data_IF_594951929452
#
_entry.id   IF_594951929452
#
_cell.length_a   1.000
_cell.length_b   1.000
_cell.length_c   1.000
_cell.angle_alpha   90.00
_cell.angle_beta   90.00
_cell.angle_gamma   90.00
#
_symmetry.space_group_name_H-M   'P 1'
#
loop_
_entity.id
_entity.type
_entity.pdbx_description
1 polymer ?
#
# COMPACT_ATOMS: atom_id res chain seq x y z
N UNK A 1 -32.56 28.28 -26.75
CA UNK A 1 -30.89 27.88 -27.39
C UNK A 1 -29.80 29.36 -27.17
N UNK A 2 -29.29 29.19 -26.58
CA UNK A 2 -28.22 30.38 -26.10
C UNK A 2 -27.46 30.02 -26.16
N UNK A 3 -26.41 30.62 -27.27
CA UNK A 3 -24.56 29.73 -27.29
C UNK A 3 -23.88 30.07 -26.17
N UNK A 4 -23.21 28.60 -26.02
CA UNK A 4 -21.60 28.82 -24.55
C UNK A 4 -21.00 29.96 -25.73
N UNK A 5 -20.25 30.82 -25.00
CA UNK A 5 -19.69 31.36 -24.96
C UNK A 5 -17.68 30.78 -24.86
N UNK A 6 -17.70 30.17 -25.40
CA UNK A 6 -15.44 29.91 -25.49
C UNK A 6 -14.66 30.79 -24.90
N UNK A 7 -14.80 31.65 -23.29
CA UNK A 7 -14.01 32.33 -22.76
C UNK A 7 -12.52 31.53 -22.95
N UNK A 8 -11.40 32.03 -23.53
CA UNK A 8 -10.13 31.65 -23.71
C UNK A 8 -9.54 31.77 -22.48
N UNK A 9 -9.43 30.99 -21.63
CA UNK A 9 -8.09 30.82 -20.38
C UNK A 9 -6.98 31.14 -20.64
N UNK A 10 -6.30 31.69 -20.58
CA UNK A 10 -4.98 32.34 -20.97
C UNK A 10 -4.25 31.37 -19.91
N UNK A 11 -3.34 30.30 -20.24
CA UNK A 11 -2.67 29.80 -19.10
C UNK A 11 -1.64 30.79 -18.72
N UNK A 12 -1.69 30.83 -17.42
CA UNK A 12 -0.38 31.49 -16.47
C UNK A 12 0.70 30.10 -16.34
N UNK A 13 1.45 30.88 -17.43
CA UNK A 13 2.87 29.32 -17.17
C UNK A 13 3.17 29.21 -15.69
N UNK A 14 3.04 28.06 -15.21
CA UNK A 14 3.22 27.50 -13.81
C UNK A 14 4.98 27.05 -14.74
N UNK A 15 6.08 28.22 -13.68
CA UNK A 15 7.15 27.90 -14.37
C UNK A 15 7.69 26.54 -13.22
N UNK A 16 8.27 25.34 -13.73
CA UNK A 16 8.81 24.31 -12.90
C UNK A 16 10.23 24.71 -13.02
N UNK A 17 10.07 25.95 -11.77
CA UNK A 17 11.75 25.99 -10.76
C UNK A 17 11.26 24.85 -10.06
N UNK A 18 12.19 24.15 -10.15
CA UNK A 18 13.01 22.76 -9.05
C UNK A 18 13.31 23.37 -7.79
N UNK A 19 12.24 22.77 -6.98
CA UNK A 19 12.84 23.31 -5.26
C UNK A 19 13.91 23.05 -5.01
N UNK A 20 15.12 23.30 -5.70
CA UNK A 20 16.04 22.52 -5.04
C UNK A 20 16.44 22.61 -3.65
N UNK A 21 16.60 21.80 -3.15
CA UNK A 21 16.77 22.11 -1.37
C UNK A 21 17.90 22.99 -1.27
N UNK A 22 17.37 24.37 -1.17
CA UNK A 22 18.04 25.32 -0.53
C UNK A 22 18.72 25.10 0.65
N UNK A 23 19.91 24.92 1.14
CA UNK A 23 20.33 24.55 2.36
C UNK A 23 20.35 26.16 2.91
N UNK A 24 19.43 25.72 4.08
CA UNK A 24 18.94 26.59 4.28
C UNK A 24 20.91 26.65 6.02
N UNK A 25 21.30 27.87 5.49
CA UNK A 25 22.95 28.59 5.62
C UNK A 25 22.75 28.57 7.77
N UNK A 26 21.37 28.48 7.91
CA UNK A 26 21.39 29.14 9.77
C UNK A 26 21.33 27.81 10.25
N UNK A 27 21.49 26.33 9.94
CA UNK A 27 21.41 25.64 10.94
C UNK A 27 23.11 25.61 10.99
N UNK A 28 24.00 26.08 11.21
CA UNK A 28 25.23 25.69 11.08
C UNK A 28 26.07 25.88 12.42
N UNK A 29 25.45 26.78 13.39
CA UNK A 29 25.94 27.05 14.92
C UNK A 29 25.15 26.35 15.93
N UNK A 30 25.43 24.85 16.11
CA UNK A 30 25.03 24.50 17.36
C UNK A 30 25.69 23.41 17.39
N UNK A 31 26.92 22.77 17.65
CA UNK A 31 27.37 21.21 18.00
C UNK A 31 26.72 20.08 17.43
N UNK A 32 27.59 20.04 16.18
CA UNK A 32 27.37 18.46 15.59
C UNK A 32 26.16 17.63 15.85
N UNK A 33 24.78 18.12 16.10
CA UNK A 33 23.39 16.94 16.23
C UNK A 33 22.86 17.95 14.98
N UNK A 34 22.34 17.20 14.12
CA UNK A 34 21.76 17.45 12.74
C UNK A 34 20.92 17.26 13.95
N UNK A 35 19.74 18.56 13.71
CA UNK A 35 18.34 17.98 14.61
C UNK A 35 17.22 17.77 13.51
N UNK A 36 17.21 16.70 13.84
CA UNK A 36 15.68 15.62 12.80
C UNK A 36 14.75 16.84 13.21
N UNK A 37 13.97 16.98 11.72
CA UNK A 37 12.62 17.77 11.80
C UNK A 37 11.34 17.15 12.96
N UNK A 38 11.36 17.20 13.83
CA UNK A 38 10.26 16.64 14.50
C UNK A 38 9.06 16.54 13.85
N UNK A 39 8.41 16.91 13.21
CA UNK A 39 7.56 17.05 12.33
C UNK A 39 7.27 16.25 11.22
N UNK A 40 8.22 15.50 10.83
CA UNK A 40 8.24 14.78 9.91
C UNK A 40 8.06 13.24 10.38
N UNK A 41 7.26 12.26 10.26
CA UNK A 41 6.97 10.78 10.63
C UNK A 41 7.70 10.04 10.39
N UNK A 42 8.42 9.41 11.04
CA UNK A 42 8.91 8.03 10.93
C UNK A 42 8.14 7.31 10.52
N UNK A 43 8.57 6.55 9.12
CA UNK A 43 7.43 5.15 8.71
C UNK A 43 8.25 4.48 8.72
N UNK A 44 7.34 3.26 9.23
CA UNK A 44 8.29 2.01 9.18
C UNK A 44 7.15 1.20 8.78
N UNK A 45 7.13 0.91 7.23
CA UNK A 45 6.18 0.08 6.47
C UNK A 45 6.01 -1.14 6.28
N UNK A 46 4.91 -1.60 6.38
CA UNK A 46 5.05 -3.24 6.28
C UNK A 46 4.03 -3.88 5.23
N UNK A 47 4.34 -4.66 4.80
CA UNK A 47 3.32 -5.66 3.96
C UNK A 47 2.65 -7.04 4.41
N UNK A 48 1.55 -7.11 4.42
CA UNK A 48 1.29 -8.77 4.69
C UNK A 48 0.33 -9.16 3.12
N UNK A 49 0.77 -10.09 2.87
CA UNK A 49 0.18 -10.85 1.91
C UNK A 49 -0.87 -11.57 2.38
N UNK A 50 -2.53 -11.61 1.53
CA UNK A 50 -3.70 -12.59 1.49
C UNK A 50 -3.79 -13.34 0.48
N UNK A 51 -4.39 -14.24 0.78
CA UNK A 51 -4.77 -15.46 -0.33
C UNK A 51 -6.11 -16.08 0.52
N UNK A 52 -6.81 -16.52 -0.75
CA UNK A 52 -7.70 -17.53 -0.39
C UNK A 52 -7.54 -18.95 -0.72
N UNK A 53 -8.17 -19.58 -0.21
CA UNK A 53 -7.95 -21.40 -0.08
C UNK A 53 -8.29 -22.03 -1.30
N UNK A 54 -9.26 -21.44 -2.07
CA UNK A 54 -8.84 -21.89 -3.61
C UNK A 54 -8.22 -21.50 -4.43
N UNK A 55 -7.65 -20.79 -3.91
CA UNK A 55 -6.19 -20.03 -5.34
C UNK A 55 -5.13 -20.62 -4.38
N UNK A 56 -3.96 -20.39 -5.42
CA UNK A 56 -2.73 -20.46 -4.76
C UNK A 56 -1.77 -19.76 -4.27
N UNK A 57 -1.96 -20.13 -3.03
CA UNK A 57 -1.25 -19.20 -1.93
C UNK A 57 0.45 -18.90 -2.34
N UNK A 58 1.26 -20.18 -2.74
CA UNK A 58 2.55 -19.68 -3.77
C UNK A 58 2.56 -18.50 -4.66
N UNK A 59 1.63 -18.57 -5.03
CA UNK A 59 1.62 -17.44 -6.01
C UNK A 59 1.04 -15.79 -5.41
N UNK A 60 0.55 -15.98 -4.10
CA UNK A 60 0.61 -14.74 -3.27
C UNK A 60 2.23 -14.44 -2.83
N UNK A 61 2.23 -15.40 -2.16
CA UNK A 61 3.61 -15.17 -1.54
C UNK A 61 4.94 -14.85 -2.22
N UNK A 62 5.05 -15.85 -3.74
CA UNK A 62 5.91 -14.95 -4.71
C UNK A 62 5.41 -13.53 -4.77
N UNK A 63 4.81 -13.10 -5.49
CA UNK A 63 4.04 -11.70 -5.99
C UNK A 63 4.42 -10.27 -4.81
N UNK A 64 4.47 -11.11 -3.27
CA UNK A 64 4.26 -10.11 -2.21
C UNK A 64 6.61 -9.94 -2.17
N UNK A 65 7.19 -11.11 -2.44
CA UNK A 65 8.74 -11.46 -2.39
C UNK A 65 9.46 -10.24 -3.66
N UNK A 66 8.50 -10.68 -4.66
CA UNK A 66 9.01 -9.38 -5.97
C UNK A 66 8.87 -8.35 -5.58
N UNK A 67 7.58 -7.57 -4.70
CA UNK A 67 7.20 -6.25 -4.40
C UNK A 67 8.67 -5.83 -3.21
N UNK A 68 8.60 -6.50 -2.68
CA UNK A 68 9.34 -6.56 -1.40
C UNK A 68 11.26 -6.55 -2.07
N UNK A 69 11.89 -7.07 -2.87
CA UNK A 69 13.05 -7.06 -3.57
C UNK A 69 12.82 -5.88 -4.64
N UNK A 70 11.61 -5.19 -5.27
CA UNK A 70 11.55 -4.06 -5.98
C UNK A 70 11.69 -2.80 -5.29
N UNK A 71 11.04 -3.13 -4.35
CA UNK A 71 11.29 -1.98 -3.12
C UNK A 71 12.50 -1.69 -2.31
N UNK A 72 13.37 -3.02 -1.84
CA UNK A 72 14.48 -2.87 -2.03
C UNK A 72 15.45 -2.33 -2.73
N UNK A 73 15.23 -2.61 -3.97
CA UNK A 73 16.40 -2.03 -5.39
C UNK A 73 16.01 -0.62 -5.17
N UNK A 74 14.99 0.24 -4.47
CA UNK A 74 14.87 1.04 -5.20
C UNK A 74 15.32 2.01 -3.54
N UNK A 75 15.55 1.03 -2.61
CA UNK A 75 16.05 1.99 -1.40
C UNK A 75 15.02 1.92 -0.07
N UNK A 76 13.81 1.28 -0.32
CA UNK A 76 12.66 1.70 0.35
C UNK A 76 12.39 0.57 1.32
N UNK A 77 12.70 0.50 2.55
CA UNK A 77 12.92 -0.23 3.39
C UNK A 77 11.13 -0.54 3.78
N UNK A 78 11.20 -1.91 3.97
CA UNK A 78 9.79 -2.32 3.67
C UNK A 78 9.75 -3.82 4.72
N UNK A 79 8.94 -3.74 5.40
CA UNK A 79 9.12 -4.88 6.30
C UNK A 79 8.22 -6.54 5.76
N UNK A 80 8.90 -7.37 5.24
CA UNK A 80 7.60 -8.20 5.01
C UNK A 80 7.22 -8.96 5.94
N UNK A 81 5.91 -9.55 6.02
CA UNK A 81 5.10 -10.42 7.14
C UNK A 81 5.43 -11.86 6.28
N UNK A 82 5.77 -12.62 7.56
CA UNK A 82 5.71 -14.57 6.89
C UNK A 82 4.57 -14.59 6.58
N UNK A 83 3.54 -14.15 7.49
CA UNK A 83 2.58 -14.79 7.70
C UNK A 83 1.80 -14.37 6.56
N UNK A 84 0.90 -15.27 5.63
CA UNK A 84 -0.12 -15.08 4.48
C UNK A 84 -1.37 -15.47 5.04
N UNK A 85 -2.15 -14.36 4.88
CA UNK A 85 -3.83 -14.24 5.75
C UNK A 85 -5.03 -14.89 4.55
N UNK A 86 -5.38 -16.55 5.16
CA UNK A 86 -6.14 -17.02 4.93
C UNK A 86 -7.69 -16.95 5.32
N UNK A 87 -7.08 -16.54 6.69
CA UNK A 87 -8.26 -16.77 7.70
C UNK A 87 -8.64 -15.72 9.26
N UNK A 88 -8.87 -15.87 9.75
CA UNK A 88 -8.81 -14.72 11.16
C UNK A 88 -7.70 -15.06 12.15
N UNK A 89 -7.32 -16.39 12.23
CA UNK A 89 -6.41 -16.69 13.00
C UNK A 89 -5.03 -16.12 12.20
N UNK A 90 -4.71 -16.39 10.94
CA UNK A 90 -3.76 -15.99 10.33
C UNK A 90 -3.46 -14.45 10.06
N UNK A 91 -4.88 -13.61 10.27
CA UNK A 91 -4.88 -12.05 10.59
C UNK A 91 -4.62 -11.69 11.96
N UNK A 92 -4.87 -12.66 12.71
CA UNK A 92 -4.27 -12.52 14.43
C UNK A 92 -2.49 -12.23 14.29
N UNK A 93 -2.33 -13.64 13.50
CA UNK A 93 -0.69 -13.97 13.92
C UNK A 93 -0.42 -12.27 12.96
N UNK A 94 -0.29 -12.31 11.74
CA UNK A 94 0.66 -10.88 10.51
C UNK A 94 0.45 -10.12 11.40
N UNK A 95 -0.82 -9.53 12.25
CA UNK A 95 -1.29 -8.32 13.06
C UNK A 95 -0.59 -8.14 14.02
N UNK A 96 -0.02 -9.76 14.57
CA UNK A 96 1.22 -9.44 15.78
C UNK A 96 2.03 -9.38 15.37
N UNK A 97 2.50 -9.89 13.93
CA UNK A 97 4.19 -10.29 13.62
C UNK A 97 4.91 -8.40 13.08
N UNK A 98 3.74 -7.71 12.25
CA UNK A 98 4.17 -6.46 12.02
C UNK A 98 3.86 -5.33 12.86
N UNK A 99 3.21 -5.80 14.27
CA UNK A 99 3.38 -5.07 15.27
C UNK A 99 4.73 -4.92 16.10
N UNK A 100 5.28 -6.19 16.00
CA UNK A 100 6.51 -6.47 17.22
C UNK A 100 7.17 -5.89 16.28
N UNK A 101 7.10 -6.24 15.09
CA UNK A 101 8.34 -5.86 14.20
C UNK A 101 8.61 -4.07 14.63
N UNK A 102 7.62 -3.63 14.77
CA UNK A 102 7.31 -1.72 15.10
C UNK A 102 6.92 -1.19 13.38
N UNK A 103 6.60 -1.68 12.66
CA UNK A 103 5.20 -1.37 11.73
C UNK A 103 4.10 -0.18 12.57
N UNK A 104 4.49 0.98 11.13
CA UNK A 104 3.55 1.59 11.65
C UNK A 104 2.32 2.37 10.72
N UNK A 105 2.65 1.28 9.29
CA UNK A 105 1.90 1.60 8.32
C UNK A 105 2.14 0.11 7.56
N UNK A 106 0.57 -0.38 7.02
CA UNK A 106 0.53 -1.52 6.32
C UNK A 106 0.85 -1.50 5.28
N UNK A 107 0.78 -2.19 4.05
CA UNK A 107 -0.18 -2.40 2.91
C UNK A 107 -0.55 -4.00 2.86
N UNK A 108 -2.12 -4.01 2.58
CA UNK A 108 -2.07 -4.82 2.30
C UNK A 108 -2.38 -5.19 1.00
N UNK A 109 -1.42 -6.83 0.84
CA UNK A 109 -1.37 -7.33 -0.56
C UNK A 109 -2.49 -8.23 -0.97
N UNK A 110 -2.95 -7.99 -2.19
CA UNK A 110 -3.92 -9.45 -2.70
C UNK A 110 -3.33 -9.88 -3.80
N UNK A 111 -2.35 -10.83 -2.99
CA UNK A 111 -1.40 -11.36 -4.58
C UNK A 111 -2.45 -12.54 -5.21
N UNK A 112 -3.58 -12.57 -4.48
CA UNK A 112 -4.44 -13.83 -5.47
C UNK A 112 -6.54 -12.91 -4.93
N UNK A 113 -7.17 -13.54 -4.62
CA UNK A 113 -8.26 -13.02 -4.59
C UNK A 113 -8.34 -12.46 -3.42
N UNK A 114 -7.79 -13.07 -2.08
CA UNK A 114 -7.87 -12.51 -0.76
C UNK A 114 -9.23 -12.90 -0.11
N UNK A 115 -9.40 -13.67 1.20
CA UNK A 115 -10.41 -13.73 1.95
C UNK A 115 -10.57 -11.96 3.05
N UNK A 116 -12.49 -12.17 2.50
CA UNK A 116 -13.15 -10.71 2.67
C UNK A 116 -13.04 -10.66 3.68
N UNK A 117 -13.52 -11.27 4.60
CA UNK A 117 -13.49 -11.24 6.07
C UNK A 117 -12.13 -10.63 7.13
N UNK A 118 -10.91 -11.34 6.48
CA UNK A 118 -9.48 -11.61 7.73
C UNK A 118 -8.99 -10.36 6.68
N UNK A 119 -9.01 -10.02 5.57
CA UNK A 119 -8.15 -9.08 5.04
C UNK A 119 -8.50 -7.79 5.63
N UNK A 120 -10.02 -7.20 5.60
CA UNK A 120 -10.41 -5.67 5.98
C UNK A 120 -10.00 -6.30 7.35
N UNK A 121 -10.59 -7.13 8.58
CA UNK A 121 -9.99 -7.28 9.40
C UNK A 121 -8.64 -6.69 9.88
N UNK A 122 -7.82 -6.81 9.58
CA UNK A 122 -6.23 -5.95 9.00
C UNK A 122 -6.55 -4.66 9.93
N UNK A 123 -7.31 -3.71 8.79
CA UNK A 123 -7.24 -2.37 9.21
C UNK A 123 -7.77 -2.22 10.58
N UNK A 124 -8.67 -3.00 11.17
CA UNK A 124 -9.63 -3.20 11.89
C UNK A 124 -8.79 -2.93 13.89
N UNK A 125 -7.81 -4.12 13.38
CA UNK A 125 -6.91 -4.64 14.53
C UNK A 125 -5.35 -3.90 14.51
N UNK A 126 -4.91 -3.71 13.32
CA UNK A 126 -3.71 -3.24 12.87
C UNK A 126 -3.64 -1.17 13.49
N UNK A 127 -2.94 -0.84 14.58
CA UNK A 127 -3.09 0.61 14.90
C UNK A 127 -2.15 1.47 14.00
N UNK A 128 -2.77 1.67 12.72
CA UNK A 128 -1.87 2.51 11.91
C UNK A 128 -2.56 2.75 10.62
N UNK A 129 -2.11 3.27 9.79
CA UNK A 129 -2.93 3.43 8.26
C UNK A 129 -2.39 2.42 7.74
N UNK A 130 -3.75 1.61 6.89
CA UNK A 130 -3.44 0.32 6.24
C UNK A 130 -4.13 0.86 4.29
N UNK A 131 -3.31 0.67 3.62
CA UNK A 131 -3.47 0.76 2.31
C UNK A 131 -3.70 -0.84 1.60
N UNK A 132 -4.15 -1.10 0.95
CA UNK A 132 -5.30 -1.74 -0.11
C UNK A 132 -4.20 -1.98 -1.73
N UNK A 133 -4.06 -3.30 -2.01
CA UNK A 133 -3.81 -3.04 -3.54
C UNK A 133 -3.52 -4.69 -3.53
N UNK A 134 -3.66 -4.72 -5.36
CA UNK A 134 -4.02 -6.28 -5.45
C UNK A 134 -3.03 -6.53 -6.45
N UNK A 135 -2.67 -7.54 -6.52
CA UNK A 135 -1.82 -8.06 -8.44
C UNK A 135 -2.34 -7.49 -9.34
N UNK A 136 -1.73 -7.12 -10.27
CA UNK A 136 -2.31 -7.62 -11.93
C UNK A 136 -2.35 -9.14 -12.07
N UNK A 137 -2.97 -9.31 -13.59
CA UNK A 137 -2.59 -10.81 -13.65
C UNK A 137 -1.31 -10.38 -14.41
N UNK A 138 -0.71 -12.05 -14.60
CA UNK A 138 0.54 -12.00 -15.45
C UNK A 138 -0.08 -12.24 -17.26
N UNK A 139 0.21 -12.04 -17.98
CA UNK A 139 -0.11 -12.44 -19.24
C UNK A 139 -0.07 -13.92 -19.71
N UNK A 140 -1.44 -14.10 -20.28
CA UNK A 140 -1.34 -15.32 -21.39
C UNK A 140 -1.76 -16.59 -20.88
N UNK A 141 -1.40 -16.77 -19.13
CA UNK A 141 -2.33 -17.71 -18.21
C UNK A 141 -4.01 -17.75 -17.60
N UNK A 142 -4.67 -17.76 -18.28
CA UNK A 142 -5.68 -17.43 -17.73
C UNK A 142 -6.05 -18.97 -17.04
N UNK A 143 -5.25 -20.21 -16.72
CA UNK A 143 -5.86 -21.46 -16.65
C UNK A 143 -5.25 -22.08 -15.41
N UNK A 144 -3.70 -21.62 -15.43
CA UNK A 144 -3.13 -22.11 -14.61
C UNK A 144 -2.21 -20.99 -13.80
N UNK A 145 -2.16 -20.52 -12.56
CA UNK A 145 -2.00 -19.53 -11.37
C UNK A 145 -2.54 -18.24 -11.72
N UNK A 146 -3.54 -18.27 -12.53
CA UNK A 146 -5.08 -17.05 -12.14
C UNK A 146 -4.71 -16.94 -10.69
N UNK A 147 -4.89 -15.46 -10.23
CA UNK A 147 -5.30 -15.23 -8.81
C UNK A 147 -6.47 -14.18 -8.98
N UNK A 148 -6.96 -14.03 -10.06
CA UNK A 148 -8.46 -12.89 -9.29
C UNK A 148 -8.23 -11.75 -8.64
N UNK A 149 -7.29 -10.84 -8.28
CA UNK A 149 -6.81 -10.15 -7.36
C UNK A 149 -7.74 -8.96 -7.71
N UNK A 150 -7.82 -8.91 -8.65
CA UNK A 150 -8.42 -7.55 -9.38
C UNK A 150 -10.48 -7.91 -8.80
N UNK A 151 -10.84 -8.82 -8.65
CA UNK A 151 -12.10 -9.58 -8.16
C UNK A 151 -11.99 -9.19 -6.99
N UNK A 152 -10.95 -9.85 -6.17
CA UNK A 152 -10.55 -9.88 -4.69
C UNK A 152 -10.82 -8.25 -4.34
N UNK A 153 -10.08 -7.35 -4.92
CA UNK A 153 -9.60 -6.03 -4.84
C UNK A 153 -11.09 -5.23 -4.84
N UNK A 154 -11.94 -5.56 -5.68
CA UNK A 154 -13.36 -4.72 -5.58
C UNK A 154 -14.02 -5.48 -4.56
N UNK A 155 -14.32 -6.88 -4.16
CA UNK A 155 -14.65 -7.60 -3.03
C UNK A 155 -14.52 -6.75 -1.91
N UNK A 156 -13.20 -6.82 -1.14
CA UNK A 156 -12.53 -5.58 -0.19
C UNK A 156 -12.66 -4.66 -0.34
N UNK A 157 -13.13 -4.12 -1.30
CA UNK A 157 -13.20 -2.37 -1.08
C UNK A 157 -14.76 -2.37 -0.81
N UNK A 158 -15.56 -3.22 -0.89
CA UNK A 158 -17.03 -2.89 -0.68
C UNK A 158 -17.08 -3.68 0.72
N UNK A 159 -16.29 -4.70 1.14
CA UNK A 159 -16.14 -5.20 2.92
C UNK A 159 -15.76 -4.27 3.42
N UNK A 160 -14.65 -3.34 2.85
CA UNK A 160 -14.30 -2.13 4.26
C UNK A 160 -15.35 -0.96 4.39
N UNK A 161 -15.84 -0.44 3.51
CA UNK A 161 -17.37 0.53 3.09
C UNK A 161 -18.84 -0.25 4.17
N UNK A 162 -18.70 -1.69 3.73
CA UNK A 162 -20.04 -2.05 4.85
C UNK A 162 -19.76 -2.33 6.11
N UNK A 163 -18.40 -2.57 6.47
CA UNK A 163 -17.62 -2.46 7.91
C UNK A 163 -17.76 -1.14 8.51
N UNK A 164 -18.02 -0.45 7.74
CA UNK A 164 -17.13 1.29 8.35
C UNK A 164 -15.64 1.37 8.42
N UNK A 165 -14.50 0.16 7.63
CA UNK A 165 -13.42 0.20 8.17
C UNK A 165 -12.59 1.37 7.10
N UNK A 166 -11.80 2.39 7.98
CA UNK A 166 -11.22 3.24 7.38
C UNK A 166 -9.42 2.50 6.62
N UNK A 167 -10.01 2.23 5.25
CA UNK A 167 -8.58 2.07 4.06
C UNK A 167 -8.52 2.67 3.23
N UNK A 168 -7.09 2.92 3.01
CA UNK A 168 -6.77 3.59 1.80
C UNK A 168 -6.57 2.92 0.25
N UNK A 169 -6.82 2.99 -0.64
CA UNK A 169 -7.17 2.41 -2.08
C UNK A 169 -6.77 3.23 -3.17
N UNK A 170 -5.26 3.16 -3.67
CA UNK A 170 -4.87 4.08 -4.43
C UNK A 170 -6.03 4.21 -5.97
N UNK A 171 -5.80 5.04 -6.37
CA UNK A 171 -6.81 5.92 -7.88
C UNK A 171 -6.04 4.92 -8.51
N UNK A 172 -4.99 3.97 -8.81
CA UNK A 172 -4.53 2.66 -9.24
C UNK A 172 -3.95 1.58 -8.77
N UNK A 173 -5.27 0.31 -7.92
CA UNK A 173 -4.69 -0.12 -6.89
C UNK A 173 -4.41 -1.56 -7.20
N UNK A 174 -4.14 -1.71 -8.75
CA UNK A 174 -4.15 -2.94 -8.99
C UNK A 174 -2.43 -2.64 -9.96
N UNK A 175 -1.67 -3.22 -9.97
CA UNK A 175 -0.27 -3.60 -10.42
C UNK A 175 0.48 -4.43 -10.51
#
# INVERSE_FOLDING_TARGET
MLPYDTGKFHGIPVGADSISARHCKMCKYIGGKTMKSSNIPEVKLGIVAVSRDCFPIALSEKRRAAISAACAAKGTDLYECKTTVENEHDMQKAVAEVTAAGCNALTVFLGNFGPETPETLIAKHFDGPCMFVAAAEGDGDMINGRGDAYCGMLNCSYNLGMRHLKGYIPEYPVG
#
